data_IF_351324898850
#
_entry.id   IF_351324898850
#
_cell.length_a   1.000
_cell.length_b   1.000
_cell.length_c   1.000
_cell.angle_alpha   90.00
_cell.angle_beta   90.00
_cell.angle_gamma   90.00
#
_symmetry.space_group_name_H-M   'P 1'
#
loop_
_entity.id
_entity.type
_entity.pdbx_description
1 polymer ?
#
# COMPACT_ATOMS: atom_id res chain seq x y z
N UNK A 1 -7.88 14.36 0.24
CA UNK A 1 -8.05 15.02 -1.16
C UNK A 1 -7.21 13.87 -2.05
N UNK A 2 -5.42 14.33 -1.66
CA UNK A 2 -4.56 13.44 -2.89
C UNK A 2 -4.93 12.04 -3.15
N UNK A 3 -4.98 11.49 -2.36
CA UNK A 3 -5.55 9.42 -2.90
C UNK A 3 -6.47 10.06 -3.36
N UNK A 4 -7.90 10.67 -3.11
CA UNK A 4 -9.27 10.81 -3.81
C UNK A 4 -8.91 11.26 -5.09
N UNK A 5 -7.89 12.10 -5.41
CA UNK A 5 -7.24 12.66 -7.04
C UNK A 5 -6.81 11.44 -8.13
N UNK A 6 -6.22 10.64 -7.31
CA UNK A 6 -5.59 9.85 -8.14
C UNK A 6 -6.28 8.56 -8.35
N UNK A 7 -7.19 8.02 -7.36
CA UNK A 7 -8.17 6.67 -7.87
C UNK A 7 -9.14 7.74 -8.70
N UNK A 8 -9.60 9.02 -9.31
CA UNK A 8 -9.97 9.81 -9.96
C UNK A 8 -9.20 9.57 -11.53
N UNK A 9 -7.92 9.97 -11.02
CA UNK A 9 -7.17 9.87 -12.67
C UNK A 9 -6.78 8.16 -12.81
N UNK A 10 -7.35 6.99 -12.11
CA UNK A 10 -7.37 5.92 -12.21
C UNK A 10 -6.07 5.14 -11.90
N UNK A 11 -4.96 5.87 -10.58
CA UNK A 11 -4.17 5.41 -10.21
C UNK A 11 -4.40 3.96 -9.24
N UNK A 12 -3.81 2.93 -9.56
CA UNK A 12 -4.59 1.94 -8.77
C UNK A 12 -3.19 1.36 -7.42
N UNK A 13 -3.45 0.62 -6.47
CA UNK A 13 -2.39 0.46 -5.66
C UNK A 13 -1.37 -0.74 -6.60
N UNK A 14 -1.78 -1.33 -7.30
CA UNK A 14 -0.69 -2.15 -8.45
C UNK A 14 0.51 -1.44 -8.81
N UNK A 15 -0.13 -0.11 -9.21
CA UNK A 15 1.13 0.81 -9.86
C UNK A 15 1.75 1.51 -9.01
N UNK A 16 1.57 0.86 -7.57
CA UNK A 16 2.53 1.50 -6.64
C UNK A 16 3.58 0.53 -5.59
N UNK A 17 4.17 -0.23 -6.78
CA UNK A 17 5.01 -0.81 -6.27
C UNK A 17 6.56 -0.47 -5.42
N UNK A 18 6.87 -1.58 -4.32
CA UNK A 18 8.05 -1.18 -4.32
C UNK A 18 8.99 -2.20 -5.13
N UNK A 19 10.39 -1.05 -5.55
CA UNK A 19 11.33 -2.35 -6.34
C UNK A 19 11.57 -3.53 -5.81
N UNK A 20 11.29 -4.56 -6.77
CA UNK A 20 11.58 -5.93 -6.74
C UNK A 20 12.93 -5.90 -5.30
N UNK A 21 14.08 -5.35 -5.38
CA UNK A 21 15.46 -5.20 -4.59
C UNK A 21 14.71 -5.18 -3.61
N UNK A 22 13.67 -4.20 -2.89
CA UNK A 22 13.46 -4.10 -1.38
C UNK A 22 12.46 -5.02 -0.96
N UNK A 23 11.97 -5.98 -2.02
CA UNK A 23 11.14 -6.84 -1.60
C UNK A 23 11.65 -8.37 -1.61
N UNK A 24 12.32 -8.83 -2.98
CA UNK A 24 12.34 -9.92 -2.99
C UNK A 24 14.09 -10.31 -3.95
N UNK A 25 14.17 -9.23 -4.36
CA UNK A 25 15.31 -9.38 -5.20
C UNK A 25 17.13 -9.95 -4.33
N UNK A 26 17.11 -9.63 -3.25
CA UNK A 26 18.44 -10.31 -2.34
C UNK A 26 18.40 -9.94 -0.77
N UNK A 27 17.51 -10.51 -0.37
CA UNK A 27 17.40 -11.10 1.00
C UNK A 27 18.96 -10.81 1.24
N UNK A 28 18.93 -10.01 2.35
CA UNK A 28 20.56 -9.30 2.71
C UNK A 28 21.18 -10.50 2.74
N UNK A 29 22.35 -11.22 1.77
CA UNK A 29 23.21 -12.45 1.44
C UNK A 29 23.74 -12.61 3.03
N UNK A 30 23.95 -11.62 3.83
CA UNK A 30 24.86 -12.05 5.32
C UNK A 30 24.36 -10.61 6.56
N UNK A 31 24.57 -11.00 7.65
CA UNK A 31 23.92 -10.57 8.97
C UNK A 31 22.87 -11.02 9.58
N UNK A 32 22.42 -10.39 10.26
CA UNK A 32 21.01 -10.68 11.26
C UNK A 32 19.94 -10.51 10.84
N UNK A 33 20.02 -10.08 9.56
CA UNK A 33 18.68 -10.19 8.79
C UNK A 33 18.72 -10.91 7.42
N UNK A 34 20.01 -11.88 7.32
CA UNK A 34 20.05 -12.51 6.05
C UNK A 34 18.87 -13.36 6.41
N UNK A 35 18.28 -13.74 4.82
CA UNK A 35 16.94 -14.27 4.55
C UNK A 35 15.67 -13.92 5.20
N UNK A 36 15.69 -12.88 5.72
CA UNK A 36 14.54 -11.95 5.97
C UNK A 36 13.94 -11.29 4.53
N UNK A 37 12.10 -11.81 4.47
CA UNK A 37 11.90 -11.22 3.38
C UNK A 37 10.25 -10.47 4.01
N UNK A 38 9.95 -9.54 3.67
CA UNK A 38 8.97 -8.30 3.81
C UNK A 38 7.59 -9.28 3.23
N UNK A 39 6.87 -9.42 4.35
CA UNK A 39 5.39 -9.29 3.52
C UNK A 39 4.17 -8.29 3.45
N UNK A 40 4.64 -7.54 2.07
CA UNK A 40 4.32 -6.46 1.29
C UNK A 40 2.66 -6.64 1.21
N UNK A 41 2.23 -7.49 0.96
CA UNK A 41 0.77 -8.29 0.35
C UNK A 41 0.28 -7.63 2.18
N UNK A 42 0.16 -8.06 2.71
CA UNK A 42 -0.35 -8.35 4.66
C UNK A 42 -0.18 -6.68 5.00
N UNK A 43 0.73 -6.15 4.77
CA UNK A 43 1.45 -4.61 5.32
C UNK A 43 0.30 -3.79 4.22
N UNK A 44 0.04 -4.01 3.34
CA UNK A 44 -0.55 -3.28 2.42
C UNK A 44 -2.50 -3.39 3.26
N UNK A 45 -2.55 -4.62 2.76
CA UNK A 45 -4.58 -4.56 3.60
C UNK A 45 -4.10 -3.96 4.88
N UNK A 46 -3.50 -4.40 5.74
CA UNK A 46 -3.25 -4.07 7.24
C UNK A 46 -3.65 -2.11 6.96
N UNK A 47 -2.67 -1.60 6.77
CA UNK A 47 -2.35 -0.37 6.46
C UNK A 47 -4.18 0.40 5.78
N UNK A 48 -4.64 -0.18 4.90
CA UNK A 48 -5.85 0.17 4.11
C UNK A 48 -7.13 0.28 4.71
N UNK A 49 -7.13 -1.08 5.25
CA UNK A 49 -7.94 -1.44 6.44
C UNK A 49 -8.00 -0.20 7.29
N UNK A 50 -6.82 0.46 8.33
CA UNK A 50 -6.44 1.16 9.23
C UNK A 50 -7.06 2.58 8.78
N UNK A 51 -6.64 2.38 7.61
CA UNK A 51 -6.82 4.08 7.39
C UNK A 51 -8.09 4.47 6.95
N UNK A 52 -8.86 3.38 6.63
CA UNK A 52 -9.96 3.59 6.02
C UNK A 52 -10.68 3.43 4.85
N UNK A 53 -9.39 2.83 3.74
CA UNK A 53 -9.32 2.95 2.46
C UNK A 53 -9.49 1.20 2.04
N UNK A 54 -10.27 1.34 0.84
CA UNK A 54 -11.01 0.48 -0.20
C UNK A 54 -9.49 0.03 -0.96
N UNK A 55 -9.59 -1.35 -0.95
CA UNK A 55 -8.41 -2.12 -1.16
C UNK A 55 -8.55 -2.18 -3.37
N UNK A 56 -9.51 -2.43 -3.65
CA UNK A 56 -9.97 -1.98 -4.58
C UNK A 56 -9.70 -1.21 -5.32
N UNK A 57 -10.04 0.25 -4.87
CA UNK A 57 -9.65 1.86 -5.27
C UNK A 57 -8.61 1.94 -5.40
N UNK A 58 -7.80 1.72 -3.90
CA UNK A 58 -6.91 2.27 -3.57
C UNK A 58 -7.03 3.52 -2.66
N UNK A 59 -8.20 3.89 -2.14
CA UNK A 59 -8.54 5.40 -2.14
C UNK A 59 -9.27 5.29 -0.72
N UNK A 60 -9.55 6.59 -0.09
CA UNK A 60 -10.63 6.64 0.84
C UNK A 60 -12.08 5.74 0.81
N UNK A 61 -13.21 5.37 1.74
CA UNK A 61 -13.74 4.55 1.45
C UNK A 61 -14.88 5.78 1.24
N UNK A 62 -16.07 5.79 0.67
CA UNK A 62 -17.22 7.07 1.29
C UNK A 62 -17.05 7.55 2.57
N UNK A 63 -17.22 6.29 3.65
CA UNK A 63 -17.58 6.62 5.13
C UNK A 63 -15.99 7.45 5.61
N UNK A 64 -15.17 7.33 5.07
CA UNK A 64 -13.33 8.48 5.11
C UNK A 64 -13.69 9.43 4.41
N UNK A 65 -14.43 9.47 3.63
CA UNK A 65 -14.36 10.81 2.49
C UNK A 65 -15.56 11.49 3.42
N UNK A 66 -16.74 11.72 3.69
CA UNK A 66 -17.64 11.96 4.73
C UNK A 66 -17.15 12.40 5.89
N UNK A 67 -16.35 11.54 6.67
CA UNK A 67 -15.66 11.82 8.11
C UNK A 67 -14.98 13.20 7.64
N UNK A 68 -13.92 13.01 6.86
CA UNK A 68 -12.71 14.02 6.33
C UNK A 68 -13.02 15.36 5.89
N UNK A 69 -14.69 15.68 5.12
CA UNK A 69 -15.32 16.57 4.78
C UNK A 69 -14.70 16.87 2.97
N UNK A 70 -14.43 15.71 2.68
CA UNK A 70 -14.14 16.00 1.14
C UNK A 70 -14.66 14.74 -0.19
#
# INVERSE_FOLDING_TARGET
>A
LRKAFNVREGIKPADSRVSGRALDATSLSGGPLKGITLDMEGMREEFFKTVGWDITTGGPTAEKMKELGI
#
